data_IF_320036295360
#
_entry.id   IF_320036295360
#
_cell.length_a   1.000
_cell.length_b   1.000
_cell.length_c   1.000
_cell.angle_alpha   90.00
_cell.angle_beta   90.00
_cell.angle_gamma   90.00
#
_symmetry.space_group_name_H-M   'P 1'
#
loop_
_entity.id
_entity.type
_entity.pdbx_description
1 polymer ?
#
# COMPACT_ATOMS: atom_id res chain seq x y z
N UNK A 1 5.91 12.69 -6.99
CA UNK A 1 5.25 11.44 -7.97
C UNK A 1 6.06 10.12 -7.50
N UNK A 2 4.60 9.34 -7.68
CA UNK A 2 5.41 7.87 -7.23
C UNK A 2 5.24 7.48 -8.67
N UNK A 3 6.70 6.48 -8.36
CA UNK A 3 7.59 6.38 -9.14
C UNK A 3 7.22 4.53 -9.53
N UNK A 4 6.06 4.54 -10.55
CA UNK A 4 5.33 2.83 -10.94
C UNK A 4 6.04 2.20 -10.89
N UNK A 5 7.23 2.10 -11.34
CA UNK A 5 8.20 1.13 -12.26
C UNK A 5 8.94 0.50 -11.19
N UNK A 6 9.27 0.67 -10.05
CA UNK A 6 9.53 0.30 -8.64
C UNK A 6 8.61 -0.70 -8.57
N UNK A 7 6.96 -0.97 -8.10
CA UNK A 7 6.25 -2.07 -7.71
C UNK A 7 6.43 -2.92 -8.86
N UNK A 8 7.16 -4.07 -8.58
CA UNK A 8 7.18 -4.73 -9.44
C UNK A 8 6.84 -5.87 -9.35
N UNK A 9 5.87 -6.20 -8.39
CA UNK A 9 5.57 -7.08 -7.58
C UNK A 9 4.11 -7.63 -7.10
N UNK A 10 3.48 -8.04 -6.55
CA UNK A 10 1.90 -8.20 -6.35
C UNK A 10 2.33 -8.94 -4.49
N UNK A 11 1.29 -8.35 -3.98
CA UNK A 11 1.22 -8.65 -2.02
C UNK A 11 -0.49 -8.71 -2.31
N UNK A 12 -0.74 -9.58 -1.31
CA UNK A 12 -2.22 -9.75 -0.88
C UNK A 12 -2.12 -9.72 0.48
N UNK A 13 -2.78 -8.21 0.83
CA UNK A 13 -3.43 -7.71 2.08
C UNK A 13 -4.84 -7.89 1.81
N UNK A 14 -5.62 -8.43 3.11
CA UNK A 14 -6.68 -8.88 3.45
C UNK A 14 -8.23 -9.85 2.36
N UNK A 15 -6.83 -10.13 1.47
CA UNK A 15 -8.03 -11.17 0.62
C UNK A 15 -7.82 -10.04 -1.11
N UNK A 16 -7.02 -8.63 -0.90
CA UNK A 16 -7.00 -7.79 -2.04
C UNK A 16 -5.55 -7.95 -2.55
N UNK A 17 -5.29 -7.58 -3.80
CA UNK A 17 -4.09 -7.65 -4.58
C UNK A 17 -3.46 -6.20 -4.37
N UNK A 18 -2.46 -5.88 -4.03
CA UNK A 18 -1.54 -4.72 -4.51
C UNK A 18 -0.26 -4.88 -4.68
N UNK A 19 0.43 -3.78 -5.81
CA UNK A 19 1.19 -3.82 -6.06
C UNK A 19 2.31 -3.40 -5.00
N UNK A 20 3.21 -3.80 -5.03
CA UNK A 20 4.48 -4.45 -3.87
C UNK A 20 5.80 -4.00 -4.56
N UNK A 21 6.61 -3.39 -4.15
CA UNK A 21 7.98 -3.16 -3.89
C UNK A 21 8.53 -3.74 -3.17
N UNK A 22 9.38 -5.31 -3.38
CA UNK A 22 9.67 -5.91 -2.63
C UNK A 22 11.01 -5.30 -1.99
N UNK A 23 11.54 -4.45 -3.02
CA UNK A 23 13.21 -3.90 -2.16
C UNK A 23 13.06 -3.05 -1.29
N UNK A 24 11.80 -1.66 -1.17
CA UNK A 24 11.01 -1.04 0.19
C UNK A 24 10.52 -1.76 0.76
N UNK A 25 10.06 -2.78 0.47
CA UNK A 25 8.70 -2.74 1.42
C UNK A 25 7.66 -2.40 1.54
N UNK A 26 6.98 -1.44 0.15
CA UNK A 26 6.35 -0.97 0.15
C UNK A 26 5.19 -1.09 -0.86
N UNK A 27 3.97 -1.40 -0.42
CA UNK A 27 2.62 -1.55 -1.39
C UNK A 27 1.98 0.12 -1.57
N UNK A 28 1.94 -0.22 -2.50
CA UNK A 28 0.60 0.69 -3.25
C UNK A 28 -1.06 0.89 -3.26
N UNK A 29 -1.04 1.09 -1.91
CA UNK A 29 -2.76 1.27 -1.59
C UNK A 29 -3.52 2.73 -2.18
N UNK A 30 -4.64 2.39 -2.39
CA UNK A 30 -5.61 3.77 -3.01
C UNK A 30 -6.48 4.07 -1.47
N UNK A 31 -6.38 5.61 -1.23
CA UNK A 31 -7.26 5.84 -0.11
C UNK A 31 -8.67 5.92 -0.46
N UNK A 32 -9.33 5.45 0.52
CA UNK A 32 -10.69 5.09 0.17
C UNK A 32 -11.42 6.46 0.49
N UNK A 33 -11.19 7.40 0.57
CA UNK A 33 -12.09 8.77 0.64
C UNK A 33 -11.75 9.32 -0.94
N UNK A 34 -10.19 9.95 -1.35
CA UNK A 34 -10.26 10.68 -2.48
C UNK A 34 -9.34 9.93 -3.25
N UNK A 35 -9.18 8.68 -3.53
CA UNK A 35 -8.82 7.79 -4.39
C UNK A 35 -7.23 7.83 -4.66
N UNK A 36 -6.27 8.63 -3.97
CA UNK A 36 -5.22 8.95 -4.05
C UNK A 36 -4.22 7.61 -3.81
N UNK A 37 -3.28 7.41 -4.68
CA UNK A 37 -2.60 6.31 -4.40
C UNK A 37 -1.50 6.91 -3.04
N UNK A 38 -1.25 5.96 -2.09
CA UNK A 38 -0.27 6.19 -1.33
C UNK A 38 0.71 5.30 -0.98
N UNK A 39 2.10 5.33 -0.82
CA UNK A 39 3.02 4.31 -0.40
C UNK A 39 3.01 3.95 0.63
N UNK A 40 2.88 2.84 0.97
CA UNK A 40 2.13 2.05 2.81
C UNK A 40 3.44 1.50 2.86
N UNK A 41 3.74 1.19 3.95
CA UNK A 41 4.90 0.20 4.71
C UNK A 41 4.20 -1.31 4.92
N UNK A 42 4.51 -2.44 3.68
CA UNK A 42 3.92 -3.72 3.89
C UNK A 42 4.76 -4.80 4.62
N UNK A 43 4.29 -5.30 5.59
CA UNK A 43 5.39 -6.49 5.99
C UNK A 43 4.77 -7.74 5.59
N UNK A 44 5.75 -8.68 5.12
CA UNK A 44 5.13 -9.60 4.48
C UNK A 44 5.73 -10.96 5.31
N UNK A 45 4.53 -11.92 5.75
CA UNK A 45 4.96 -13.17 6.72
C UNK A 45 3.90 -13.83 6.34
N UNK A 46 4.54 -14.99 5.67
CA UNK A 46 4.17 -16.48 5.25
C UNK A 46 3.24 -15.95 3.85
N UNK A 47 3.59 -15.14 2.88
CA UNK A 47 3.25 -14.62 1.53
C UNK A 47 2.35 -13.89 2.07
N UNK A 48 1.66 -13.19 3.22
CA UNK A 48 0.73 -12.33 3.57
C UNK A 48 1.32 -11.01 3.87
N UNK A 49 0.32 -10.41 2.93
CA UNK A 49 1.29 -8.81 3.34
C UNK A 49 -0.10 -8.51 4.30
N UNK A 50 0.76 -7.58 5.29
CA UNK A 50 0.02 -6.77 6.79
C UNK A 50 0.50 -5.15 6.34
N UNK A 51 -0.27 -4.28 6.46
CA UNK A 51 0.02 -2.45 6.50
C UNK A 51 -0.48 -2.34 7.71
N UNK A 52 -0.07 -1.32 8.15
CA UNK A 52 -0.50 -0.68 9.16
C UNK A 52 -1.40 0.91 8.66
N UNK A 53 -2.58 1.17 9.37
CA UNK A 53 -3.48 2.08 8.96
C UNK A 53 -2.66 3.59 8.82
N UNK A 54 -2.74 4.41 7.99
CA UNK A 54 -2.21 5.61 7.52
C UNK A 54 -3.16 6.68 7.20
N UNK A 55 -3.25 7.91 7.16
CA UNK A 55 -3.73 9.15 6.99
C UNK A 55 -3.02 9.69 5.34
N UNK A 56 -3.96 9.86 4.72
CA UNK A 56 -3.84 10.73 3.78
C UNK A 56 -2.88 11.38 3.05
N UNK A 57 -2.05 11.71 2.67
CA UNK A 57 -0.76 13.38 2.40
C UNK A 57 -1.54 13.76 1.60
N UNK A 58 -2.95 13.60 0.92
CA UNK A 58 -3.38 14.56 -0.52
C UNK A 58 -4.65 15.07 0.48
N UNK A 59 -5.96 14.03 1.11
CA UNK A 59 -6.84 14.63 2.16
C UNK A 59 -7.23 14.60 3.67
N UNK A 60 -6.23 14.13 4.20
CA UNK A 60 -5.83 14.17 5.33
C UNK A 60 -7.06 12.48 6.03
N UNK A 61 -7.47 12.19 5.48
CA UNK A 61 -8.60 10.81 5.80
C UNK A 61 -7.37 9.92 6.42
N UNK A 62 -8.17 9.75 7.79
CA UNK A 62 -7.55 8.25 8.26
C UNK A 62 -8.13 6.97 7.40
N UNK A 63 -7.29 6.19 7.16
CA UNK A 63 -7.42 5.06 6.13
C UNK A 63 -7.21 3.63 7.33
N UNK A 64 -8.46 3.01 7.60
CA UNK A 64 -8.30 1.59 8.43
C UNK A 64 -8.32 0.86 8.34
N UNK A 65 -6.57 0.10 8.39
CA UNK A 65 -6.26 -1.48 7.90
C UNK A 65 -6.72 -2.17 8.62
#
# INVERSE_FOLDING_TARGET
MIDFERFTETVVIDGEEYRYDPVSGMALVQCGNCSNMEEVECEVVEGKGRICSFMCTQCGHFNEA
#
